data_IF_783744289596
#
_entry.id   IF_783744289596
#
_cell.length_a   1.000
_cell.length_b   1.000
_cell.length_c   1.000
_cell.angle_alpha   90.00
_cell.angle_beta   90.00
_cell.angle_gamma   90.00
#
_symmetry.space_group_name_H-M   'P 1'
#
loop_
_entity.id
_entity.type
_entity.pdbx_description
1 polymer ?
#
# COMPACT_ATOMS: atom_id res chain seq x y z
N UNK A 1 -15.64 1.68 -0.25
CA UNK A 1 -15.24 -0.20 -0.40
C UNK A 1 -14.07 -0.95 -1.26
N UNK A 2 -13.62 -1.40 -1.53
CA UNK A 2 -12.63 -1.97 -2.43
C UNK A 2 -12.35 -3.57 -2.67
N UNK A 3 -12.29 -4.23 -3.36
CA UNK A 3 -11.64 -5.32 -3.65
C UNK A 3 -10.00 -5.21 -4.25
N UNK A 4 -9.64 -6.07 -3.57
CA UNK A 4 -7.89 -6.08 -3.84
C UNK A 4 -7.24 -7.50 -3.81
N UNK A 5 -6.20 -7.63 -4.50
CA UNK A 5 -5.45 -8.77 -3.66
C UNK A 5 -4.54 -8.19 -2.57
N UNK A 6 -5.06 -8.81 -1.75
CA UNK A 6 -4.62 -7.76 0.01
C UNK A 6 -2.75 -9.01 -0.10
N UNK A 7 -1.56 -7.69 0.03
CA UNK A 7 -0.22 -8.84 0.78
C UNK A 7 -0.15 -9.02 2.18
N UNK A 8 -0.25 -9.45 2.64
CA UNK A 8 -0.32 -9.55 3.88
C UNK A 8 1.46 -9.96 3.84
N UNK A 9 2.06 -9.27 4.77
CA UNK A 9 3.40 -9.06 5.16
C UNK A 9 3.84 -10.07 6.36
N UNK A 10 2.98 -10.61 7.35
CA UNK A 10 3.09 -10.93 8.20
C UNK A 10 2.71 -12.62 8.28
N UNK A 11 1.55 -12.45 7.62
CA UNK A 11 1.40 -14.19 6.81
C UNK A 11 2.40 -14.66 5.74
N UNK A 12 2.60 -13.55 5.16
CA UNK A 12 3.88 -14.27 3.56
C UNK A 12 2.84 -14.84 2.98
N UNK A 13 1.30 -14.26 2.92
CA UNK A 13 0.43 -14.91 2.09
C UNK A 13 -0.43 -13.78 1.23
N UNK A 14 -0.89 -13.81 0.12
CA UNK A 14 -1.36 -13.06 -1.14
C UNK A 14 -2.89 -13.40 -0.91
N UNK A 15 -3.89 -12.72 -0.46
CA UNK A 15 -5.36 -13.49 -1.03
C UNK A 15 -6.13 -11.95 -1.52
N UNK A 16 -7.65 -12.69 -1.90
CA UNK A 16 -8.42 -11.69 -2.60
C UNK A 16 -8.77 -11.00 -1.19
N UNK A 17 -9.20 -9.57 -0.80
CA UNK A 17 -9.77 -9.00 0.18
C UNK A 17 -10.53 -7.86 -0.32
N UNK A 18 -11.71 -7.96 0.52
CA UNK A 18 -12.12 -6.52 0.94
C UNK A 18 -11.88 -5.64 1.67
N UNK A 19 -11.41 -4.08 1.54
CA UNK A 19 -10.94 -3.66 2.61
C UNK A 19 -11.89 -2.24 3.02
N UNK A 20 -12.13 -1.97 3.81
CA UNK A 20 -12.86 -0.90 4.57
C UNK A 20 -12.10 0.01 5.34
N UNK A 21 -12.21 1.52 4.64
CA UNK A 21 -11.70 2.61 4.97
C UNK A 21 -12.61 3.47 5.54
N UNK A 22 -12.14 4.00 7.41
CA UNK A 22 -12.89 5.01 8.11
C UNK A 22 -11.77 5.89 8.23
N UNK A 23 -11.83 7.17 7.54
CA UNK A 23 -11.48 8.73 8.22
C UNK A 23 -9.77 8.24 8.20
N UNK A 24 -9.02 8.01 6.84
CA UNK A 24 -7.99 7.48 7.05
C UNK A 24 -7.15 6.88 7.45
N UNK A 25 -7.81 5.19 8.15
CA UNK A 25 -7.27 4.11 8.37
C UNK A 25 -8.11 3.14 8.00
N UNK A 26 -7.36 1.85 7.65
CA UNK A 26 -8.14 0.62 7.61
C UNK A 26 -8.56 0.23 9.02
N UNK A 27 -10.21 0.40 8.76
CA UNK A 27 -10.94 -0.14 9.75
C UNK A 27 -11.35 -1.86 9.83
N UNK A 28 -11.23 -2.52 8.12
CA UNK A 28 -11.29 -3.91 8.69
C UNK A 28 -10.77 -4.36 6.98
N UNK A 29 -10.28 -5.44 6.88
CA UNK A 29 -9.94 -6.77 6.05
C UNK A 29 -10.72 -7.44 6.06
N UNK A 30 -11.40 -8.02 4.95
CA UNK A 30 -11.86 -9.39 4.62
C UNK A 30 -11.57 -10.14 3.79
N UNK A 31 -11.17 -11.09 4.25
CA UNK A 31 -10.41 -12.21 3.24
C UNK A 31 -12.01 -12.60 2.40
N UNK A 32 -11.63 -12.73 0.55
CA UNK A 32 -13.41 -12.88 -0.21
C UNK A 32 -12.46 -14.35 -1.05
N UNK A 33 -11.73 -14.76 -0.64
CA UNK A 33 -10.91 -16.04 -1.46
C UNK A 33 -9.59 -16.59 -1.65
N UNK A 34 -9.07 -16.82 -2.53
CA UNK A 34 -7.75 -16.78 -3.39
C UNK A 34 -6.80 -15.67 -3.96
N UNK A 35 -6.29 -15.29 -4.54
CA UNK A 35 -5.53 -14.37 -5.11
C UNK A 35 -6.36 -14.50 -6.68
N UNK A 36 -6.55 -13.24 -7.09
CA UNK A 36 -7.41 -13.43 -8.48
C UNK A 36 -6.66 -12.24 -9.20
N UNK A 37 -6.44 -13.09 -10.40
CA UNK A 37 -5.50 -12.62 -11.59
C UNK A 37 -6.01 -11.22 -12.07
N UNK A 38 -5.83 -10.29 -12.20
CA UNK A 38 -6.66 -8.60 -12.78
C UNK A 38 -7.13 -7.70 -11.42
N UNK A 39 -7.12 -8.28 -10.37
CA UNK A 39 -6.90 -7.43 -8.98
C UNK A 39 -5.85 -6.69 -8.75
N UNK A 40 -5.63 -4.78 -8.76
CA UNK A 40 -4.90 -4.74 -8.05
C UNK A 40 -3.92 -5.14 -6.67
N UNK A 41 -2.63 -5.08 -6.24
CA UNK A 41 -2.30 -5.64 -5.21
C UNK A 41 -2.46 -4.41 -3.98
N UNK A 42 -2.87 -4.02 -2.99
CA UNK A 42 -2.43 -3.67 -1.87
C UNK A 42 -1.47 -3.75 -0.94
N UNK A 43 -0.84 -3.20 -1.09
CA UNK A 43 0.42 -3.08 -0.18
C UNK A 43 0.41 -2.40 0.80
N UNK A 44 1.14 -1.91 1.87
CA UNK A 44 1.76 -0.56 2.62
C UNK A 44 2.15 0.40 1.86
N UNK A 45 2.29 1.16 1.81
CA UNK A 45 3.20 2.21 1.65
C UNK A 45 4.14 1.77 1.41
N UNK A 46 5.79 2.50 0.69
CA UNK A 46 7.02 2.23 0.93
C UNK A 46 7.73 3.04 2.27
N UNK A 47 8.67 2.81 3.29
CA UNK A 47 9.18 3.65 3.67
C UNK A 47 11.01 3.65 3.43
N UNK A 48 11.11 4.65 3.38
CA UNK A 48 12.89 4.57 2.90
C UNK A 48 13.57 5.37 4.89
N UNK A 49 14.42 4.46 5.16
CA UNK A 49 14.77 4.50 6.38
C UNK A 49 16.21 5.42 6.52
N UNK A 50 16.47 5.88 5.45
CA UNK A 50 17.54 6.44 4.85
C UNK A 50 18.03 7.35 3.64
N UNK A 51 17.58 8.78 3.59
CA UNK A 51 17.17 9.44 2.53
C UNK A 51 17.91 11.04 2.41
N UNK A 52 19.04 11.26 1.92
CA UNK A 52 19.12 12.73 1.47
C UNK A 52 18.56 13.14 0.33
N UNK A 53 17.74 14.14 0.60
CA UNK A 53 16.73 14.80 -0.27
C UNK A 53 17.31 15.78 -1.49
N UNK A 54 18.72 16.28 -0.61
CA UNK A 54 19.36 17.25 -1.58
C UNK A 54 20.24 16.48 -2.38
N UNK A 55 20.25 15.32 -2.68
CA UNK A 55 21.01 14.41 -3.46
C UNK A 55 20.23 14.33 -5.06
N UNK A 56 18.89 14.79 -4.85
CA UNK A 56 18.16 15.02 -5.80
C UNK A 56 17.88 16.07 -6.63
N UNK A 57 18.65 16.93 -5.73
CA UNK A 57 18.57 18.14 -6.40
C UNK A 57 17.35 19.11 -6.62
N UNK A 58 16.50 18.74 -5.92
CA UNK A 58 15.01 18.90 -5.88
C UNK A 58 14.66 19.92 -4.44
N UNK A 59 14.13 20.42 -4.16
CA UNK A 59 13.56 21.05 -3.08
C UNK A 59 12.51 19.83 -2.55
N UNK A 60 12.18 20.27 -1.16
CA UNK A 60 11.42 19.33 -0.16
C UNK A 60 9.62 18.58 -0.90
N UNK A 61 9.36 19.93 -1.43
CA UNK A 61 8.26 19.87 -1.57
C UNK A 61 7.83 19.20 -3.07
N UNK A 62 8.88 19.31 -4.17
CA UNK A 62 9.07 18.74 -5.55
C UNK A 62 9.66 17.39 -5.00
N UNK A 63 10.38 16.85 -4.26
CA UNK A 63 10.68 15.49 -3.95
C UNK A 63 9.18 14.49 -3.78
N UNK A 64 8.66 15.39 -2.77
CA UNK A 64 7.12 14.60 -2.34
C UNK A 64 6.74 14.20 -3.23
N UNK A 65 6.54 15.10 -4.28
CA UNK A 65 5.87 14.77 -5.42
C UNK A 65 5.98 13.17 -6.30
N UNK A 66 7.44 13.14 -6.49
CA UNK A 66 7.77 12.28 -7.21
C UNK A 66 8.05 10.69 -6.57
N UNK A 67 7.98 10.82 -5.09
CA UNK A 67 7.91 10.12 -4.24
C UNK A 67 6.88 9.35 -3.56
#
# INVERSE_FOLDING_TARGET
MREVNYVSLDERRIFSARLVWRQGRISGIHETGAERPGLGYQIPGFIDAHVHIESAMLTPAEFGRIA
#
